data_IF_405749590420
#
_entry.id   IF_405749590420
#
_cell.length_a   1.000
_cell.length_b   1.000
_cell.length_c   1.000
_cell.angle_alpha   90.00
_cell.angle_beta   90.00
_cell.angle_gamma   90.00
#
_symmetry.space_group_name_H-M   'P 1'
#
loop_
_entity.id
_entity.type
_entity.pdbx_description
1 polymer ?
#
# COMPACT_ATOMS: atom_id res chain seq x y z
N UNK A 1 -50.24 -18.67 -5.61
CA UNK A 1 -49.16 -17.97 -4.97
C UNK A 1 -48.20 -19.05 -5.43
N UNK A 2 -47.11 -18.48 -6.40
CA UNK A 2 -46.09 -19.26 -6.22
C UNK A 2 -45.10 -18.53 -5.29
N UNK A 3 -44.94 -19.90 -4.48
CA UNK A 3 -43.97 -19.77 -3.61
C UNK A 3 -42.51 -19.67 -4.33
N UNK A 4 -41.82 -18.40 -4.52
CA UNK A 4 -40.21 -18.23 -4.92
C UNK A 4 -39.48 -19.21 -3.91
N UNK A 5 -39.14 -19.84 -4.54
CA UNK A 5 -37.64 -20.83 -3.41
C UNK A 5 -36.80 -19.65 -3.03
N UNK A 6 -36.26 -20.13 -1.74
CA UNK A 6 -35.45 -18.87 -1.50
C UNK A 6 -33.78 -18.53 -2.63
N UNK A 7 -33.90 -17.89 -2.93
CA UNK A 7 -32.47 -17.51 -3.53
C UNK A 7 -31.26 -17.91 -2.59
N UNK A 8 -30.60 -18.51 -3.54
CA UNK A 8 -29.18 -19.55 -2.70
C UNK A 8 -28.38 -18.20 -2.19
N UNK A 9 -27.83 -18.93 -0.98
CA UNK A 9 -26.75 -17.47 -0.40
C UNK A 9 -25.74 -17.06 -0.74
N UNK A 10 -25.96 -15.89 -0.79
CA UNK A 10 -24.54 -14.96 -2.04
C UNK A 10 -23.47 -15.73 -1.37
N UNK A 11 -22.32 -15.65 -2.20
CA UNK A 11 -21.15 -16.18 -2.41
C UNK A 11 -20.40 -15.44 -1.00
N UNK A 12 -19.97 -15.83 -0.32
CA UNK A 12 -19.50 -15.14 1.22
C UNK A 12 -17.42 -14.85 0.44
N UNK A 13 -17.12 -13.57 0.40
CA UNK A 13 -15.82 -13.07 0.64
C UNK A 13 -15.16 -12.95 1.45
N UNK A 14 -14.11 -13.79 1.47
CA UNK A 14 -12.78 -13.16 3.03
C UNK A 14 -12.64 -12.30 2.82
N UNK A 15 -12.80 -11.65 4.61
CA UNK A 15 -12.62 -10.26 5.41
C UNK A 15 -10.85 -9.77 4.41
N UNK A 16 -9.86 -10.69 4.45
CA UNK A 16 -8.94 -10.18 3.68
C UNK A 16 -9.14 -10.04 2.37
N UNK A 17 -9.57 -10.29 1.63
CA UNK A 17 -10.02 -10.09 0.47
C UNK A 17 -10.71 -8.51 0.07
N UNK A 18 -11.37 -8.30 0.95
CA UNK A 18 -12.05 -7.25 1.16
C UNK A 18 -11.07 -5.80 1.16
N UNK A 19 -10.34 -5.86 2.55
CA UNK A 19 -9.15 -5.08 3.30
C UNK A 19 -8.19 -4.93 1.83
N UNK A 20 -8.09 -5.51 0.90
CA UNK A 20 -7.31 -5.61 -0.30
C UNK A 20 -7.69 -4.26 -1.32
N UNK A 21 -9.24 -4.75 -1.74
CA UNK A 21 -9.31 -3.11 -2.40
C UNK A 21 -8.95 -1.99 -1.49
N UNK A 22 -8.60 -1.46 -0.22
CA UNK A 22 -8.63 -0.31 0.40
C UNK A 22 -7.00 0.26 -0.01
N UNK A 23 -7.59 0.67 -1.00
CA UNK A 23 -6.24 1.46 -1.40
C UNK A 23 -5.54 2.64 -0.33
N UNK A 24 -6.67 3.33 -0.13
CA UNK A 24 -5.88 4.32 0.68
C UNK A 24 -5.46 4.20 2.41
N UNK A 25 -5.81 3.38 2.64
CA UNK A 25 -5.74 2.95 4.44
C UNK A 25 -6.67 3.72 4.80
N UNK A 26 -8.06 3.54 4.71
CA UNK A 26 -8.73 4.12 5.29
C UNK A 26 -9.66 3.11 6.65
N UNK A 27 -9.46 1.87 6.32
CA UNK A 27 -9.57 0.59 7.44
C UNK A 27 -8.55 0.10 7.98
N UNK A 28 -8.70 0.15 9.07
CA UNK A 28 -7.37 -0.67 10.42
C UNK A 28 -8.61 -1.62 10.95
N UNK A 29 -7.77 -3.29 10.57
CA UNK A 29 -8.16 -3.98 11.13
C UNK A 29 -7.61 -4.24 13.00
N UNK A 30 -8.62 -4.41 13.67
CA UNK A 30 -7.96 -4.60 15.22
C UNK A 30 -8.17 -5.34 15.88
N UNK A 31 -8.70 -6.61 15.27
CA UNK A 31 -9.08 -7.97 16.10
C UNK A 31 -9.94 -8.72 15.10
N UNK A 32 -9.57 -9.76 14.83
CA UNK A 32 -10.25 -11.10 14.31
C UNK A 32 -10.12 -11.79 14.76
N UNK A 33 -10.97 -12.48 15.41
CA UNK A 33 -11.49 -13.29 16.55
C UNK A 33 -11.05 -15.08 15.47
N UNK A 34 -12.24 -14.81 15.09
CA UNK A 34 -12.44 -15.97 13.92
C UNK A 34 -11.74 -16.02 12.80
N UNK A 35 -10.57 -15.39 12.89
CA UNK A 35 -9.21 -15.22 11.70
C UNK A 35 -10.21 -14.47 10.40
N UNK A 36 -8.65 -13.94 9.67
CA UNK A 36 -8.86 -12.78 8.18
C UNK A 36 -9.86 -13.50 7.12
N UNK A 37 -10.16 -14.71 7.10
CA UNK A 37 -11.02 -15.50 6.41
C UNK A 37 -12.24 -15.80 6.38
N UNK A 38 -12.91 -14.93 7.62
CA UNK A 38 -14.68 -14.77 7.69
C UNK A 38 -14.74 -14.39 6.63
N UNK A 39 -16.10 -14.94 6.01
CA UNK A 39 -16.89 -14.55 5.25
C UNK A 39 -17.96 -13.64 5.07
N UNK A 40 -17.81 -12.23 4.23
CA UNK A 40 -18.41 -11.44 4.26
C UNK A 40 -19.42 -11.45 3.27
N UNK A 41 -20.69 -10.75 3.15
CA UNK A 41 -21.82 -11.48 1.94
C UNK A 41 -22.48 -10.19 1.93
N UNK A 42 -22.45 -8.85 3.01
CA UNK A 42 -22.84 -7.67 2.44
C UNK A 42 -22.33 -6.62 3.27
N UNK A 43 -22.93 -5.58 3.43
CA UNK A 43 -22.46 -4.21 4.15
C UNK A 43 -23.93 -3.83 4.48
N UNK A 44 -23.76 -3.12 5.52
CA UNK A 44 -25.26 -2.94 6.75
C UNK A 44 -24.64 -1.35 7.38
N UNK A 45 -25.35 -0.84 7.35
CA UNK A 45 -24.90 1.26 7.94
C UNK A 45 -26.19 1.13 9.33
N UNK A 46 -25.40 1.39 10.10
CA UNK A 46 -26.13 1.76 11.59
C UNK A 46 -26.91 0.36 12.00
N UNK A 47 -27.90 0.93 12.87
CA UNK A 47 -28.80 0.03 13.54
C UNK A 47 -30.15 -0.08 12.49
N UNK A 48 -30.72 -0.18 11.49
CA UNK A 48 -31.48 0.11 10.31
C UNK A 48 -33.09 -0.64 10.61
N UNK A 49 -32.92 -0.45 12.40
CA UNK A 49 -34.25 -1.30 12.78
C UNK A 49 -34.02 -2.81 13.51
N UNK A 50 -34.62 -2.88 14.75
CA UNK A 50 -34.59 -4.36 15.52
C UNK A 50 -34.30 -5.32 14.36
N UNK A 51 -35.22 -5.63 13.46
CA UNK A 51 -35.63 -6.57 12.70
C UNK A 51 -34.92 -7.21 11.84
N UNK A 52 -34.01 -6.54 11.21
CA UNK A 52 -32.96 -6.77 9.96
C UNK A 52 -31.73 -8.04 10.40
N UNK A 53 -32.05 -9.41 10.02
CA UNK A 53 -30.50 -10.10 10.05
C UNK A 53 -29.44 -9.18 9.78
N UNK A 54 -28.54 -9.54 10.29
CA UNK A 54 -27.17 -8.64 9.58
C UNK A 54 -25.85 -10.14 9.12
N UNK A 55 -26.39 -11.81 9.23
CA UNK A 55 -26.30 -12.85 8.81
C UNK A 55 -24.71 -12.25 7.81
N UNK A 56 -24.01 -12.45 7.99
CA UNK A 56 -22.49 -12.19 7.27
C UNK A 56 -22.20 -10.82 6.70
N UNK A 57 -22.86 -9.49 6.94
CA UNK A 57 -22.95 -9.01 7.29
C UNK A 57 -21.41 -8.11 7.68
N UNK A 58 -20.52 -6.71 7.19
CA UNK A 58 -19.77 -5.97 7.69
C UNK A 58 -20.42 -4.61 8.11
N UNK A 59 -21.01 -4.32 9.42
CA UNK A 59 -21.85 -3.11 9.83
C UNK A 59 -20.90 -2.26 10.46
N UNK A 60 -21.50 -1.13 9.12
CA UNK A 60 -20.66 0.45 9.64
C UNK A 60 -21.52 0.93 10.57
N UNK A 61 -21.16 1.28 11.96
CA UNK A 61 -21.99 1.56 13.25
C UNK A 61 -21.27 2.83 13.23
N UNK A 62 -22.10 3.93 13.23
CA UNK A 62 -22.03 5.43 12.78
C UNK A 62 -22.01 6.11 14.21
N UNK A 63 -22.17 5.85 15.22
CA UNK A 63 -22.04 6.48 16.71
C UNK A 63 -20.90 6.64 17.10
N UNK A 64 -20.86 5.87 18.70
CA UNK A 64 -19.87 6.38 19.46
C UNK A 64 -18.76 5.58 18.73
N UNK A 65 -17.65 6.65 18.95
CA UNK A 65 -16.42 6.21 18.16
C UNK A 65 -15.86 4.53 18.78
N UNK A 66 -14.51 3.95 18.51
CA UNK A 66 -13.92 2.78 19.41
C UNK A 66 -13.56 3.39 20.40
N UNK A 67 -13.12 4.54 20.58
CA UNK A 67 -12.69 4.75 22.08
C UNK A 67 -13.65 5.25 23.03
N UNK A 68 -14.97 5.30 23.07
CA UNK A 68 -15.99 5.31 23.72
C UNK A 68 -16.16 3.98 24.13
N UNK A 69 -16.63 3.32 25.43
CA UNK A 69 -17.11 2.27 25.95
C UNK A 69 -18.33 1.95 25.60
N UNK A 70 -19.21 3.10 25.39
CA UNK A 70 -20.93 3.15 24.56
C UNK A 70 -20.85 2.10 23.62
N UNK A 71 -19.97 2.09 22.71
CA UNK A 71 -19.74 1.03 21.47
C UNK A 71 -19.37 -0.09 21.20
N UNK A 72 -19.48 -0.40 22.77
CA UNK A 72 -19.24 -1.78 23.31
C UNK A 72 -21.13 -2.14 23.18
N UNK A 73 -22.26 -2.08 23.42
CA UNK A 73 -23.52 -2.22 23.29
C UNK A 73 -23.90 -2.63 21.96
N UNK A 74 -23.74 -1.47 20.94
CA UNK A 74 -24.19 -1.82 19.74
C UNK A 74 -23.15 -2.69 18.73
N UNK A 75 -21.57 -3.31 19.45
CA UNK A 75 -20.69 -4.15 19.11
C UNK A 75 -21.87 -5.61 19.11
N UNK A 76 -22.00 -5.52 20.58
CA UNK A 76 -22.97 -6.86 20.77
C UNK A 76 -24.15 -6.75 20.17
N UNK A 77 -24.79 -5.85 19.74
CA UNK A 77 -25.84 -5.98 19.47
C UNK A 77 -26.07 -6.45 17.66
N UNK A 78 -24.62 -6.05 17.12
CA UNK A 78 -24.47 -6.47 15.75
C UNK A 78 -24.49 -8.11 15.53
N UNK A 79 -23.20 -8.31 16.55
CA UNK A 79 -22.79 -9.53 16.70
C UNK A 79 -24.02 -10.92 16.86
N UNK A 80 -25.12 -10.31 17.67
CA UNK A 80 -25.94 -11.09 18.20
C UNK A 80 -27.05 -11.76 17.05
N UNK A 81 -27.10 -10.79 15.95
CA UNK A 81 -27.70 -10.31 14.49
C UNK A 81 -27.09 -11.21 13.60
N UNK A 82 -25.81 -11.96 13.76
CA UNK A 82 -24.84 -12.78 13.10
C UNK A 82 -24.17 -11.98 12.01
N UNK A 83 -23.35 -10.85 12.59
CA UNK A 83 -22.60 -9.89 12.02
C UNK A 83 -21.65 -10.83 11.80
N UNK A 84 -20.44 -10.49 10.53
CA UNK A 84 -19.51 -10.87 10.66
C UNK A 84 -18.11 -10.11 11.23
N UNK A 85 -18.72 -9.11 11.07
CA UNK A 85 -17.74 -7.69 11.62
C UNK A 85 -18.04 -6.21 11.83
N UNK A 86 -17.81 -5.58 12.42
CA UNK A 86 -18.10 -3.85 12.66
C UNK A 86 -17.11 -2.95 12.24
N UNK A 87 -17.51 -1.77 11.75
CA UNK A 87 -16.52 -0.89 11.41
C UNK A 87 -17.20 0.69 12.64
N UNK A 88 -16.45 1.14 13.43
CA UNK A 88 -16.50 2.14 13.93
C UNK A 88 -15.61 3.13 13.46
N UNK A 89 -15.51 4.39 14.09
CA UNK A 89 -15.13 5.88 14.06
C UNK A 89 -13.66 5.65 14.92
N UNK A 90 -12.42 5.66 14.45
CA UNK A 90 -11.01 5.85 15.29
C UNK A 90 -11.59 7.59 15.42
N UNK A 91 -10.77 7.53 16.31
CA UNK A 91 -10.26 8.89 16.87
C UNK A 91 -8.96 9.34 17.24
N UNK A 92 -7.89 9.85 16.16
CA UNK A 92 -6.60 9.63 16.13
C UNK A 92 -5.74 10.20 17.45
N UNK A 93 -5.04 9.35 17.27
CA UNK A 93 -4.16 9.26 18.59
C UNK A 93 -4.48 8.28 19.63
N UNK A 94 -6.14 7.92 20.49
CA UNK A 94 -6.46 7.36 20.95
C UNK A 94 -6.97 5.92 20.66
N UNK A 95 -6.70 4.81 21.34
CA UNK A 95 -6.73 3.27 21.44
C UNK A 95 -8.20 3.41 21.26
N UNK A 96 -8.76 2.52 21.28
CA UNK A 96 -10.10 1.78 21.40
C UNK A 96 -10.52 0.95 22.75
N UNK A 97 -11.62 1.93 23.34
CA UNK A 97 -11.75 1.34 24.80
C UNK A 97 -11.52 -0.64 24.89
N UNK A 98 -11.27 -0.75 26.09
CA UNK A 98 -10.66 -2.21 26.04
C UNK A 98 -12.22 -3.19 26.24
N UNK A 99 -13.41 -2.65 26.49
CA UNK A 99 -14.71 -3.14 26.75
C UNK A 99 -15.34 -3.35 25.36
N UNK A 100 -14.90 -2.80 24.19
CA UNK A 100 -15.57 -2.56 22.73
C UNK A 100 -14.31 -3.61 22.14
N UNK A 101 -13.22 -3.92 22.42
CA UNK A 101 -12.36 -5.24 22.05
C UNK A 101 -12.98 -6.12 22.78
N UNK A 102 -12.77 -6.13 24.07
CA UNK A 102 -13.53 -7.29 24.64
C UNK A 102 -14.99 -7.63 24.38
N UNK A 103 -16.18 -6.85 24.02
CA UNK A 103 -16.72 -6.62 23.15
C UNK A 103 -17.22 -7.38 22.17
N UNK A 104 -16.14 -7.51 21.16
CA UNK A 104 -15.84 -8.29 19.88
C UNK A 104 -15.50 -9.43 19.83
N UNK A 105 -14.24 -9.28 20.81
CA UNK A 105 -13.73 -10.77 21.15
C UNK A 105 -14.37 -12.14 21.43
N UNK A 106 -14.94 -11.44 22.73
CA UNK A 106 -16.45 -12.60 23.39
C UNK A 106 -17.54 -13.01 22.50
N UNK A 107 -17.39 -11.73 21.31
CA UNK A 107 -19.03 -12.49 20.38
C UNK A 107 -18.26 -12.84 19.35
N UNK A 108 -17.06 -12.91 19.12
CA UNK A 108 -16.45 -13.50 17.77
C UNK A 108 -16.22 -12.86 16.58
N UNK A 109 -16.52 -11.66 16.42
CA UNK A 109 -16.99 -10.60 15.39
C UNK A 109 -15.95 -9.88 15.27
N UNK A 110 -15.22 -9.59 13.92
CA UNK A 110 -13.78 -9.03 13.74
C UNK A 110 -14.19 -6.96 13.95
N UNK A 111 -13.47 -6.53 14.40
CA UNK A 111 -13.18 -5.38 14.79
C UNK A 111 -12.46 -4.52 14.22
N UNK A 112 -13.05 -3.18 12.96
CA UNK A 112 -12.18 -2.95 12.38
C UNK A 112 -12.57 -1.37 12.73
N UNK A 113 -12.14 -0.03 12.46
CA UNK A 113 -12.00 1.17 12.56
C UNK A 113 -11.63 1.81 11.28
N UNK A 114 -12.89 2.22 11.12
CA UNK A 114 -12.33 3.86 10.03
C UNK A 114 -11.68 4.91 10.60
N UNK A 115 -10.71 5.57 9.47
CA UNK A 115 -9.67 6.57 9.84
C UNK A 115 -10.44 7.66 9.36
N UNK A 116 -10.41 8.60 10.52
CA UNK A 116 -11.33 9.80 11.09
C UNK A 116 -11.56 11.00 9.91
N UNK A 117 -10.76 10.58 8.92
CA UNK A 117 -10.85 11.65 7.33
C UNK A 117 -11.69 11.28 5.97
N UNK A 118 -11.75 9.52 6.43
CA UNK A 118 -12.67 9.38 5.48
C UNK A 118 -14.16 9.12 5.41
N UNK A 119 -15.16 9.47 4.73
CA UNK A 119 -16.46 9.62 4.86
C UNK A 119 -17.11 8.49 4.72
N UNK A 120 -18.17 8.39 5.22
CA UNK A 120 -18.96 7.16 6.00
C UNK A 120 -19.85 6.32 4.19
N UNK A 121 -19.90 7.13 3.57
CA UNK A 121 -20.59 6.85 2.34
C UNK A 121 -19.44 6.15 1.52
N UNK A 122 -18.29 6.85 1.30
CA UNK A 122 -17.38 6.24 0.82
C UNK A 122 -16.35 5.48 1.47
N UNK A 123 -16.50 4.45 2.33
CA UNK A 123 -16.53 3.27 3.06
C UNK A 123 -17.57 2.46 2.52
N UNK A 124 -18.91 2.84 2.78
CA UNK A 124 -19.43 1.89 2.54
C UNK A 124 -19.50 1.65 0.88
N UNK A 125 -19.39 2.43 -0.03
CA UNK A 125 -19.24 2.51 -1.51
C UNK A 125 -17.87 1.30 -1.73
N UNK A 126 -16.80 2.00 -1.09
CA UNK A 126 -15.78 1.04 -1.30
C UNK A 126 -16.30 -0.50 -1.28
N UNK A 127 -16.56 -0.86 0.02
CA UNK A 127 -16.97 -1.79 0.62
C UNK A 127 -17.81 -3.07 0.05
N UNK A 128 -18.68 -2.09 -0.46
CA UNK A 128 -19.89 -2.86 -1.55
C UNK A 128 -19.10 -3.05 -2.64
N UNK A 129 -18.61 -2.41 -3.20
CA UNK A 129 -17.53 -2.22 -4.80
C UNK A 129 -16.28 -3.84 -4.91
N UNK A 130 -15.95 -3.48 -3.59
CA UNK A 130 -15.01 -4.57 -3.47
C UNK A 130 -15.61 -5.90 -3.18
N UNK A 131 -16.95 -6.00 -2.16
CA UNK A 131 -17.76 -7.26 -2.94
C UNK A 131 -18.43 -7.75 -4.28
N UNK A 132 -18.81 -6.66 -4.94
CA UNK A 132 -19.02 -6.85 -5.97
C UNK A 132 -17.68 -7.70 -7.31
N UNK A 133 -16.89 -6.91 -6.94
CA UNK A 133 -15.86 -7.10 -7.94
C UNK A 133 -15.13 -8.67 -6.94
N UNK A 134 -15.03 -9.34 -6.33
CA UNK A 134 -14.70 -9.77 -5.86
C UNK A 134 -15.19 -11.50 -6.04
N UNK A 135 -16.63 -11.13 -6.02
CA UNK A 135 -17.49 -12.46 -6.18
C UNK A 135 -17.62 -12.41 -8.19
N UNK A 136 -17.52 -11.46 -8.69
CA UNK A 136 -17.55 -11.55 -10.11
C UNK A 136 -16.39 -12.20 -10.57
N UNK A 137 -15.05 -12.44 -9.79
CA UNK A 137 -13.62 -12.89 -10.12
C UNK A 137 -14.09 -14.47 -9.45
N UNK A 138 -15.09 -14.62 -8.78
CA UNK A 138 -15.42 -16.30 -8.37
C UNK A 138 -16.18 -16.88 -8.93
N UNK A 139 -16.45 -16.58 -9.97
CA UNK A 139 -17.32 -17.28 -11.25
C UNK A 139 -16.52 -17.95 -12.38
N UNK A 140 -15.41 -17.14 -12.67
CA UNK A 140 -14.15 -17.56 -13.99
C UNK A 140 -13.23 -18.43 -12.93
N UNK A 141 -13.33 -19.55 -13.48
CA UNK A 141 -12.15 -20.53 -12.56
C UNK A 141 -10.94 -20.51 -13.10
N UNK A 142 -10.17 -19.52 -13.66
CA UNK A 142 -8.95 -19.04 -13.96
C UNK A 142 -8.68 -17.57 -13.52
N UNK A 143 -9.89 -16.98 -12.39
CA UNK A 143 -9.70 -15.55 -12.14
C UNK A 143 -9.10 -15.50 -10.85
N UNK A 144 -8.86 -17.21 -9.95
CA UNK A 144 -8.05 -16.54 -8.71
C UNK A 144 -7.10 -15.56 -8.20
N UNK A 145 -6.49 -15.01 -8.95
CA UNK A 145 -5.65 -13.66 -9.40
C UNK A 145 -6.06 -12.16 -9.33
N UNK A 146 -6.97 -11.68 -9.61
CA UNK A 146 -8.07 -10.89 -10.00
C UNK A 146 -8.60 -10.36 -8.62
N UNK A 147 -8.47 -10.65 -7.47
CA UNK A 147 -9.26 -9.88 -6.42
C UNK A 147 -8.13 -8.75 -5.30
N UNK A 148 -7.11 -8.68 -6.22
CA UNK A 148 -6.50 -7.34 -6.35
C UNK A 148 -5.66 -6.60 -7.46
N UNK A 149 -6.31 -5.72 -7.66
CA UNK A 149 -5.79 -5.15 -8.64
C UNK A 149 -4.88 -5.36 -10.03
N UNK A 150 -5.51 -6.35 -10.98
CA UNK A 150 -5.05 -6.69 -11.86
C UNK A 150 -6.10 -7.44 -12.63
N UNK A 151 -6.33 -7.39 -14.13
CA UNK A 151 -4.56 -7.31 -15.31
C UNK A 151 -5.17 -5.98 -16.31
N UNK A 152 -6.26 -5.10 -16.31
CA UNK A 152 -5.96 -3.64 -16.93
C UNK A 152 -4.67 -2.96 -16.25
N UNK A 153 -3.61 -3.44 -15.99
CA UNK A 153 -2.32 -3.13 -15.02
C UNK A 153 -1.73 -2.61 -16.43
N UNK A 154 -0.77 -1.71 -16.07
CA UNK A 154 0.29 -0.53 -16.38
C UNK A 154 1.17 -1.90 -17.64
N UNK A 155 1.39 -3.24 -17.22
CA UNK A 155 1.50 -4.01 -17.79
C UNK A 155 1.09 -3.84 -19.02
N UNK A 156 -0.35 -4.07 -19.17
CA UNK A 156 -1.00 -4.51 -20.46
C UNK A 156 -1.15 -3.13 -21.16
N UNK A 157 -0.99 -1.95 -20.97
CA UNK A 157 -0.96 -0.63 -21.50
C UNK A 157 0.49 -0.52 -22.12
N UNK A 158 1.61 -0.87 -21.09
CA UNK A 158 3.44 -1.10 -21.45
C UNK A 158 3.12 -2.05 -22.79
N UNK A 159 1.84 -3.27 -22.90
CA UNK A 159 2.12 -4.22 -24.15
C UNK A 159 1.54 -3.41 -25.21
N UNK A 160 0.25 -3.16 -25.28
CA UNK A 160 -0.32 -2.39 -26.18
C UNK A 160 0.54 -0.83 -26.89
N UNK A 161 1.51 -0.28 -26.41
CA UNK A 161 1.90 0.91 -26.72
C UNK A 161 3.29 0.09 -27.40
N UNK A 162 3.94 -0.79 -26.73
CA UNK A 162 4.76 -1.37 -27.46
C UNK A 162 5.08 -1.86 -28.82
N UNK A 163 3.55 -2.43 -29.24
CA UNK A 163 3.04 -2.76 -30.28
C UNK A 163 2.65 -1.48 -31.48
N UNK A 164 2.27 -0.47 -30.86
CA UNK A 164 2.04 0.57 -31.35
C UNK A 164 3.39 1.54 -31.83
N UNK A 165 4.05 1.89 -31.41
CA UNK A 165 5.15 2.22 -31.10
C UNK A 165 6.50 1.60 -32.08
N UNK A 166 6.09 0.41 -31.94
CA UNK A 166 7.50 -0.88 -32.40
C UNK A 166 8.67 -0.36 -31.74
N UNK A 167 8.32 -0.05 -30.68
CA UNK A 167 9.78 -0.16 -29.27
C UNK A 167 8.91 -0.77 -27.86
N UNK A 168 10.07 -0.74 -27.22
CA UNK A 168 10.20 -1.35 -26.18
C UNK A 168 9.72 -0.75 -24.86
N UNK A 169 8.84 -0.44 -24.14
CA UNK A 169 7.93 0.54 -23.15
C UNK A 169 8.73 0.22 -21.80
N UNK A 170 8.73 0.99 -20.93
CA UNK A 170 9.12 0.97 -19.61
C UNK A 170 7.84 1.98 -18.64
N UNK A 171 7.45 1.83 -17.96
CA UNK A 171 6.52 2.94 -16.73
C UNK A 171 6.91 2.79 -15.91
N UNK A 172 7.21 4.18 -15.29
CA UNK A 172 8.02 4.44 -14.15
C UNK A 172 7.68 4.46 -13.30
N UNK A 173 7.95 5.21 -11.34
CA UNK A 173 7.63 6.07 -10.58
C UNK A 173 8.28 7.27 -10.92
N UNK A 174 7.83 8.37 -9.89
CA UNK A 174 9.02 9.36 -9.58
C UNK A 174 10.73 8.81 -9.10
N UNK A 175 10.65 8.07 -8.33
CA UNK A 175 11.49 7.50 -8.08
C UNK A 175 12.86 6.38 -8.76
N UNK A 176 12.19 6.35 -10.47
CA UNK A 176 12.79 5.79 -11.20
C UNK A 176 12.48 4.44 -11.26
N UNK A 177 11.52 3.68 -10.17
CA UNK A 177 11.31 2.14 -9.90
C UNK A 177 10.13 2.19 -11.26
N UNK A 178 10.51 0.69 -11.61
CA UNK A 178 9.83 0.52 -13.03
C UNK A 178 8.57 -0.43 -12.56
N UNK A 179 7.35 0.41 -12.71
CA UNK A 179 6.05 -0.05 -12.10
C UNK A 179 5.42 -1.63 -13.65
N UNK A 180 5.88 -0.91 -14.32
CA UNK A 180 5.76 -1.93 -15.99
C UNK A 180 6.48 -2.00 -16.44
N UNK A 181 6.70 -2.93 -17.55
CA UNK A 181 7.04 -3.10 -18.72
C UNK A 181 6.77 -3.83 -19.97
N UNK A 182 6.82 -3.81 -21.52
CA UNK A 182 6.40 -4.57 -22.16
C UNK A 182 7.58 -5.90 -22.21
N UNK A 183 6.82 -6.69 -22.78
CA UNK A 183 8.06 -8.10 -23.31
C UNK A 183 9.22 -7.92 -23.68
N UNK A 184 10.27 -8.24 -23.13
CA UNK A 184 11.74 -7.88 -23.69
C UNK A 184 12.20 -9.21 -24.63
N UNK A 185 12.95 -8.06 -25.74
CA UNK A 185 13.11 -9.24 -26.77
C UNK A 185 14.41 -9.68 -26.69
N UNK A 186 14.93 -10.42 -27.53
CA UNK A 186 16.65 -10.81 -27.54
C UNK A 186 17.56 -9.40 -27.97
N UNK A 187 16.74 -8.24 -28.73
CA UNK A 187 17.58 -7.39 -29.06
C UNK A 187 17.79 -5.93 -28.05
N UNK A 188 16.79 -6.29 -26.47
CA UNK A 188 16.93 -5.28 -25.55
C UNK A 188 18.39 -5.16 -25.33
N UNK A 189 18.40 -3.57 -25.23
CA UNK A 189 20.22 -2.98 -24.67
C UNK A 189 20.16 -3.27 -23.08
N UNK A 190 21.34 -3.05 -23.15
CA UNK A 190 22.03 -3.79 -21.68
C UNK A 190 21.11 -2.58 -20.15
N UNK A 191 21.30 -1.35 -20.74
CA UNK A 191 20.38 -0.60 -19.98
C UNK A 191 19.12 -1.19 -19.97
N UNK A 192 18.01 -1.67 -20.63
CA UNK A 192 16.78 -1.89 -20.68
C UNK A 192 16.70 -3.20 -19.42
N UNK A 193 17.55 -4.45 -19.39
CA UNK A 193 17.73 -5.37 -19.18
C UNK A 193 18.29 -5.03 -17.68
N UNK A 194 18.94 -4.48 -17.76
CA UNK A 194 19.58 -4.45 -16.14
C UNK A 194 18.45 -3.43 -15.23
N UNK A 195 17.73 -2.26 -15.91
CA UNK A 195 16.90 -1.15 -15.35
C UNK A 195 15.29 -2.86 -14.75
N UNK A 196 14.80 -3.44 -15.86
CA UNK A 196 14.15 -4.63 -15.43
C UNK A 196 14.17 -5.52 -14.49
N UNK A 197 15.61 -5.81 -14.70
CA UNK A 197 16.00 -7.34 -13.89
C UNK A 197 15.81 -6.24 -12.21
N UNK A 198 16.47 -4.95 -12.36
CA UNK A 198 16.32 -4.42 -10.91
C UNK A 198 15.42 -4.71 -10.48
N UNK A 199 14.54 -3.99 -11.04
CA UNK A 199 13.16 -3.32 -10.45
C UNK A 199 12.98 -1.94 -10.75
N UNK A 200 14.60 -1.11 -11.28
CA UNK A 200 15.00 0.09 -11.28
C UNK A 200 15.73 0.85 -11.53
N UNK A 201 15.87 1.82 -12.54
CA UNK A 201 16.69 2.48 -13.15
C UNK A 201 18.06 2.39 -12.18
N UNK A 202 19.40 2.07 -12.86
CA UNK A 202 20.85 1.24 -12.14
C UNK A 202 21.19 3.34 -11.96
N UNK A 203 21.63 3.43 -10.25
CA UNK A 203 22.50 4.92 -9.85
C UNK A 203 23.21 5.32 -10.67
N UNK A 204 24.34 5.02 -11.38
CA UNK A 204 25.00 5.11 -12.24
C UNK A 204 24.38 6.20 -13.45
N UNK A 205 23.52 5.64 -13.86
CA UNK A 205 22.47 5.82 -15.22
C UNK A 205 21.70 7.25 -14.37
N UNK A 206 20.86 7.15 -13.46
CA UNK A 206 20.46 7.83 -12.40
C UNK A 206 21.09 9.46 -12.32
N UNK A 207 22.93 9.40 -11.96
CA UNK A 207 23.68 10.44 -11.66
C UNK A 207 23.54 11.19 -13.13
N UNK A 208 24.22 10.04 -14.45
CA UNK A 208 24.32 10.70 -15.56
C UNK A 208 22.75 11.47 -16.13
N UNK A 209 21.76 10.75 -15.97
CA UNK A 209 20.57 11.86 -16.35
C UNK A 209 20.34 13.00 -15.86
N UNK A 210 20.79 13.20 -14.26
CA UNK A 210 20.77 14.15 -13.60
C UNK A 210 21.59 14.95 -14.04
N UNK A 211 22.99 14.71 -14.43
CA UNK A 211 24.19 16.00 -14.50
C UNK A 211 24.20 16.24 -16.02
N UNK A 212 22.93 15.67 -17.46
CA UNK A 212 23.04 16.36 -18.43
C UNK A 212 21.81 17.22 -18.52
N UNK A 213 21.04 17.34 -17.31
CA UNK A 213 19.63 18.09 -16.84
C UNK A 213 18.63 17.54 -17.48
N UNK A 214 18.68 16.35 -18.10
CA UNK A 214 17.57 15.18 -18.56
C UNK A 214 16.41 14.87 -17.86
N UNK A 215 16.94 14.75 -16.24
CA UNK A 215 16.07 14.45 -14.98
C UNK A 215 15.34 15.47 -15.04
N UNK A 216 15.90 17.24 -15.00
CA UNK A 216 15.54 18.18 -14.75
C UNK A 216 14.05 18.52 -16.18
N UNK A 217 15.06 18.25 -17.59
CA UNK A 217 13.83 18.20 -18.59
C UNK A 217 12.70 17.40 -18.90
N UNK A 218 12.97 16.02 -18.00
CA UNK A 218 11.71 15.02 -18.07
C UNK A 218 10.47 15.64 -17.34
N UNK A 219 10.97 16.41 -15.89
CA UNK A 219 9.80 16.83 -15.08
C UNK A 219 10.03 18.38 -15.47
N UNK A 220 9.71 18.79 -16.21
CA UNK A 220 9.50 20.03 -16.77
C UNK A 220 9.04 19.97 -18.04
N UNK A 221 9.14 19.32 -18.95
CA UNK A 221 8.56 19.07 -19.89
C UNK A 221 6.62 18.44 -19.85
N UNK A 222 6.08 19.22 -21.12
CA UNK A 222 4.75 18.68 -21.12
C UNK A 222 4.50 18.02 -22.40
N UNK A 223 5.78 17.76 -23.31
CA UNK A 223 5.65 17.25 -24.38
C UNK A 223 6.29 15.90 -24.22
N UNK A 224 6.84 14.76 -25.57
CA UNK A 224 7.97 14.18 -25.46
C UNK A 224 8.85 14.35 -25.75
N UNK A 225 9.65 14.23 -25.38
CA UNK A 225 11.16 14.23 -25.48
C UNK A 225 12.15 12.66 -26.44
N UNK A 226 12.55 13.67 -27.24
CA UNK A 226 13.02 12.64 -28.35
C UNK A 226 14.47 12.68 -28.25
N UNK A 227 14.81 11.78 -27.96
CA UNK A 227 16.79 11.33 -28.18
C UNK A 227 16.30 10.29 -29.13
N UNK A 228 17.81 10.79 -30.42
CA UNK A 228 17.92 10.35 -31.40
C UNK A 228 19.06 8.95 -31.02
N UNK A 229 19.20 7.65 -31.70
CA UNK A 229 19.95 6.81 -31.41
C UNK A 229 21.62 7.42 -31.56
N UNK A 230 22.62 7.41 -30.81
CA UNK A 230 23.91 7.31 -30.44
C UNK A 230 24.66 6.31 -30.05
N UNK A 231 26.18 6.53 -29.99
CA UNK A 231 26.89 5.29 -29.91
C UNK A 231 26.70 4.99 -27.97
N UNK A 232 26.06 5.62 -27.34
CA UNK A 232 25.25 5.16 -26.70
C UNK A 232 24.03 4.67 -25.94
N UNK A 233 23.57 4.44 -26.97
CA UNK A 233 22.08 3.80 -26.98
C UNK A 233 21.29 3.81 -28.47
N UNK A 234 20.24 3.06 -28.13
CA UNK A 234 18.85 3.19 -28.70
C UNK A 234 18.31 4.51 -29.51
N UNK A 235 17.57 4.65 -30.07
CA UNK A 235 16.66 5.66 -29.80
C UNK A 235 15.64 5.72 -28.90
N UNK A 236 15.26 6.93 -28.47
CA UNK A 236 14.19 6.88 -26.99
C UNK A 236 13.15 8.30 -27.33
N UNK A 237 11.93 7.38 -27.12
CA UNK A 237 10.78 8.42 -27.04
C UNK A 237 10.47 8.58 -24.92
N UNK A 238 10.70 9.49 -24.55
CA UNK A 238 9.89 9.70 -23.11
C UNK A 238 8.65 10.75 -22.81
N UNK A 239 8.00 10.80 -22.21
CA UNK A 239 6.83 11.61 -21.62
C UNK A 239 6.76 11.17 -20.34
N UNK A 240 6.54 12.28 -19.62
CA UNK A 240 6.07 12.56 -17.83
C UNK A 240 4.75 12.37 -17.95
N UNK A 241 4.00 11.52 -17.23
CA UNK A 241 2.85 11.25 -16.70
C UNK A 241 2.21 12.28 -15.68
N UNK A 242 1.04 12.63 -15.58
CA UNK A 242 0.65 13.87 -14.70
C UNK A 242 -0.52 13.74 -14.43
N UNK A 243 -1.53 14.42 -13.25
CA UNK A 243 -2.45 14.84 -13.09
C UNK A 243 -2.41 15.98 -12.80
N UNK A 244 -2.68 17.07 -13.82
CA UNK A 244 -3.06 18.46 -13.87
C UNK A 244 -0.92 18.90 -13.35
N UNK A 245 -0.93 19.87 -12.44
CA UNK A 245 0.47 20.13 -12.29
C UNK A 245 1.36 18.92 -10.99
N UNK A 246 1.04 17.59 -11.38
CA UNK A 246 1.66 16.76 -10.23
C UNK A 246 2.40 15.69 -11.33
N UNK A 247 3.79 15.45 -11.28
CA UNK A 247 4.76 14.03 -11.86
C UNK A 247 4.01 13.57 -10.56
N UNK A 248 3.54 12.22 -11.81
CA UNK A 248 3.18 10.85 -11.49
C UNK A 248 4.03 9.99 -11.46
N UNK A 249 5.01 9.76 -12.73
CA UNK A 249 5.72 9.23 -13.19
C UNK A 249 6.45 9.66 -14.53
N UNK A 250 6.69 8.56 -15.49
CA UNK A 250 6.98 8.42 -16.45
C UNK A 250 6.77 7.22 -17.80
N UNK A 251 6.65 7.41 -18.79
CA UNK A 251 6.58 6.34 -19.66
C UNK A 251 7.98 6.46 -20.75
N UNK A 252 8.94 4.86 -21.09
CA UNK A 252 10.22 5.34 -21.75
C UNK A 252 9.68 4.12 -22.81
N UNK A 253 10.64 4.36 -24.23
CA UNK A 253 10.58 4.09 -25.26
C UNK A 253 11.65 3.79 -25.61
N UNK A 254 11.90 2.47 -26.53
CA UNK A 254 13.20 2.41 -26.90
C UNK A 254 13.15 2.04 -27.97
N UNK A 255 13.73 1.68 -29.55
CA UNK A 255 14.37 1.35 -30.31
C UNK A 255 15.16 0.25 -30.51
N UNK A 256 14.59 -1.17 -30.17
CA UNK A 256 15.36 -2.08 -30.00
C UNK A 256 16.05 -2.35 -31.28
N UNK A 257 17.25 -1.39 -31.63
CA UNK A 257 17.49 -2.00 -32.79
C UNK A 257 16.56 -1.45 -34.08
N UNK A 258 16.08 -0.92 -34.15
CA UNK A 258 14.98 -0.32 -35.38
C UNK A 258 14.42 0.90 -34.81
N UNK A 259 14.42 1.69 -36.14
CA UNK A 259 13.75 2.62 -35.84
C UNK A 259 12.04 3.07 -34.79
N UNK A 260 11.47 3.78 -34.16
CA UNK A 260 10.59 4.42 -33.58
C UNK A 260 9.44 4.42 -34.70
N UNK A 261 8.46 4.08 -34.53
CA UNK A 261 7.26 4.26 -35.86
C UNK A 261 7.20 5.59 -35.93
N UNK A 262 6.51 6.55 -36.86
CA UNK A 262 6.58 7.51 -36.95
C UNK A 262 5.20 8.52 -35.91
N UNK A 263 4.46 7.54 -35.66
CA UNK A 263 3.10 7.87 -34.81
C UNK A 263 3.83 7.30 -33.82
N UNK A 264 4.81 7.01 -33.20
CA UNK A 264 5.24 6.86 -32.06
C UNK A 264 4.88 8.04 -30.64
N UNK A 265 5.40 9.34 -30.75
CA UNK A 265 5.03 10.01 -30.14
C UNK A 265 3.53 10.54 -29.64
N UNK A 266 2.59 10.42 -30.71
CA UNK A 266 1.20 10.36 -30.54
C UNK A 266 0.76 9.35 -29.31
N UNK A 267 1.43 8.64 -30.23
CA UNK A 267 0.92 6.99 -28.69
C UNK A 267 0.97 7.02 -27.01
N UNK A 268 2.38 7.21 -27.58
CA UNK A 268 3.30 8.34 -25.83
C UNK A 268 2.18 9.43 -25.26
N UNK A 269 1.74 9.83 -26.45
CA UNK A 269 0.99 11.04 -25.20
C UNK A 269 -0.68 10.56 -24.80
N UNK A 270 -1.07 9.77 -25.92
CA UNK A 270 -2.40 8.97 -25.06
C UNK A 270 -2.21 8.25 -24.57
N UNK A 271 -0.95 7.24 -23.89
CA UNK A 271 -0.48 6.52 -23.18
C UNK A 271 -0.37 7.23 -21.97
N UNK A 272 0.40 8.43 -21.70
CA UNK A 272 0.38 9.36 -20.71
C UNK A 272 -0.90 9.60 -19.90
N UNK A 273 -2.46 9.84 -20.62
CA UNK A 273 -3.37 10.07 -20.29
C UNK A 273 -4.24 8.85 -19.76
N UNK A 274 -3.84 7.22 -20.65
CA UNK A 274 -4.37 6.27 -19.59
C UNK A 274 -3.88 6.02 -18.34
N UNK A 275 -2.40 6.25 -18.32
CA UNK A 275 -1.23 6.04 -17.28
C UNK A 275 -1.39 6.58 -16.12
N UNK A 276 -2.33 8.11 -16.23
CA UNK A 276 -2.70 8.97 -14.92
C UNK A 276 -3.07 8.50 -14.25
N UNK A 277 -4.54 7.86 -13.87
CA UNK A 277 -5.46 7.27 -12.96
C UNK A 277 -4.92 6.20 -12.64
N UNK A 278 -4.20 4.89 -13.24
CA UNK A 278 -3.37 3.81 -13.00
C UNK A 278 -2.13 4.21 -11.91
N UNK A 279 -1.41 5.10 -12.10
CA UNK A 279 -0.60 5.85 -11.42
C UNK A 279 -0.77 6.72 -10.08
N UNK A 280 -2.02 6.90 -10.23
CA UNK A 280 -2.38 7.57 -8.82
C UNK A 280 -3.40 6.59 -8.08
N UNK A 281 -3.55 5.78 -8.42
CA UNK A 281 -4.40 4.71 -8.00
C UNK A 281 -3.27 3.63 -6.79
N UNK A 282 -1.92 3.31 -8.15
CA UNK A 282 -1.04 3.13 -7.27
C UNK A 282 0.06 3.78 -6.09
N UNK A 283 -0.06 4.86 -6.47
CA UNK A 283 0.12 5.58 -5.60
C UNK A 283 -0.28 6.04 -3.91
N UNK A 284 -1.86 6.15 -4.04
CA UNK A 284 -2.80 5.57 -3.03
C UNK A 284 -2.68 4.74 -2.33
N UNK A 285 -2.47 3.36 -2.91
CA UNK A 285 -2.19 2.20 -2.80
C UNK A 285 -0.65 2.19 -1.98
N UNK A 286 0.42 2.52 -2.66
CA UNK A 286 1.64 2.56 -1.46
C UNK A 286 1.62 3.40 -0.48
N UNK A 287 0.90 4.60 -0.68
CA UNK A 287 0.31 5.24 0.71
C UNK A 287 -0.43 4.52 2.13
N UNK A 288 -1.76 3.92 1.20
CA UNK A 288 -2.45 3.05 2.62
C UNK A 288 -2.01 1.77 3.20
N UNK A 289 -0.75 1.41 1.94
CA UNK A 289 -0.15 0.16 2.91
C UNK A 289 1.05 0.72 4.01
N UNK A 290 1.44 1.98 3.44
CA UNK A 290 2.91 2.17 4.27
C UNK A 290 2.05 2.85 5.34
N UNK A 291 0.38 3.70 5.33
CA UNK A 291 -0.19 3.70 6.82
C UNK A 291 -1.13 3.00 7.63
N UNK A 292 -1.10 1.51 6.75
CA UNK A 292 -1.75 0.45 7.41
C UNK A 292 -0.57 -0.01 8.23
N UNK A 293 0.66 -0.03 7.87
CA UNK A 293 1.51 -0.82 8.38
C UNK A 293 2.33 -0.09 9.65
N UNK A 294 2.14 1.56 9.70
CA UNK A 294 2.37 2.18 10.57
C UNK A 294 1.14 1.96 12.14
N UNK A 295 0.27 1.85 11.40
CA UNK A 295 -0.72 1.83 12.38
C UNK A 295 -1.14 0.48 13.05
N UNK A 296 -0.62 -0.53 11.89
CA UNK A 296 -0.63 -1.93 12.62
C UNK A 296 0.87 -2.08 13.72
N UNK A 297 1.67 -1.20 13.73
CA UNK A 297 2.85 -1.19 13.97
C UNK A 297 2.59 -0.66 16.02
N UNK A 298 2.05 0.62 15.61
CA UNK A 298 1.52 1.53 16.44
C UNK A 298 0.54 0.46 17.51
N UNK A 299 -0.45 -0.17 17.19
CA UNK A 299 -1.12 -0.83 17.52
C UNK A 299 -0.05 -2.65 18.36
N UNK A 300 0.54 -3.12 17.37
CA UNK A 300 1.20 -3.90 18.02
C UNK A 300 2.44 -3.42 19.31
N UNK A 301 2.72 -2.37 19.49
CA UNK A 301 3.85 -1.79 20.57
C UNK A 301 2.94 -0.95 22.04
N UNK A 302 1.78 -0.66 21.63
CA UNK A 302 1.05 0.14 22.26
C UNK A 302 -0.07 -0.42 22.76
N UNK A 303 -0.61 -1.83 22.31
CA UNK A 303 -1.42 -2.99 23.09
C UNK A 303 -3.20 -2.58 22.58
N UNK A 304 -2.97 -1.55 21.47
CA UNK A 304 -4.30 -1.03 20.95
C UNK A 304 -4.74 -1.97 19.55
N UNK A 305 -5.49 -3.13 20.37
CA UNK A 305 -6.16 -4.18 19.61
C UNK A 305 -5.01 -5.13 19.99
N UNK A 306 -5.81 -7.09 18.86
CA UNK A 306 -5.23 -7.72 18.87
C UNK A 306 -3.42 -7.92 18.32
N UNK A 307 -2.68 -8.31 19.17
CA UNK A 307 -0.75 -8.81 19.18
C UNK A 307 -1.03 -9.50 17.14
N UNK A 308 -1.66 -10.69 17.40
CA UNK A 308 -1.71 -11.23 16.55
C UNK A 308 -2.24 -11.17 14.92
N UNK A 309 -3.56 -10.20 15.14
CA UNK A 309 -3.81 -9.51 13.89
C UNK A 309 -2.87 -8.22 13.60
N UNK A 310 -2.20 -7.59 14.33
CA UNK A 310 -1.25 -6.72 14.08
C UNK A 310 0.09 -6.99 13.38
N UNK A 311 0.61 -8.13 13.85
CA UNK A 311 1.68 -9.15 13.36
C UNK A 311 1.29 -9.49 11.91
N UNK A 312 -0.14 -9.89 11.70
CA UNK A 312 0.02 -10.32 10.36
C UNK A 312 -0.75 -9.30 9.46
N UNK A 313 -0.97 -8.27 10.31
CA UNK A 313 -1.19 -6.98 9.12
C UNK A 313 0.25 -6.22 8.44
N UNK A 314 1.24 -6.52 9.46
CA UNK A 314 2.98 -6.26 8.88
C UNK A 314 3.43 -7.38 8.33
N UNK A 315 2.59 -8.09 7.92
CA UNK A 315 3.42 -9.51 7.34
C UNK A 315 4.48 -10.09 8.08
N UNK A 316 3.97 -10.07 9.27
CA UNK A 316 4.70 -10.78 10.25
C UNK A 316 4.46 -12.12 11.00
N UNK A 317 4.85 -13.32 11.32
CA UNK A 317 4.38 -14.72 11.99
C UNK A 317 4.17 -13.99 13.56
N UNK A 318 2.83 -14.07 13.70
CA UNK A 318 2.53 -14.12 15.25
C UNK A 318 3.17 -14.67 16.30
N UNK A 319 4.15 -15.74 16.13
CA UNK A 319 4.90 -16.56 17.16
C UNK A 319 6.25 -16.30 16.54
N UNK A 320 6.14 -14.91 16.29
CA UNK A 320 7.62 -14.70 15.46
C UNK A 320 8.58 -13.55 16.86
N UNK A 321 9.66 -14.23 17.48
CA UNK A 321 10.24 -13.54 18.74
C UNK A 321 10.46 -12.11 17.77
N UNK A 322 10.41 -10.94 18.78
CA UNK A 322 10.57 -9.73 18.27
C UNK A 322 11.38 -8.73 19.32
N UNK A 323 12.19 -7.75 18.32
CA UNK A 323 13.21 -7.00 19.17
C UNK A 323 12.63 -5.51 19.45
N UNK A 324 12.61 -4.62 19.98
CA UNK A 324 12.25 -3.45 19.80
C UNK A 324 13.56 -2.75 20.17
N UNK A 325 13.93 -1.86 18.90
CA UNK A 325 15.56 -0.43 19.12
C UNK A 325 14.57 0.86 19.29
N UNK A 326 14.69 1.34 20.50
CA UNK A 326 13.72 2.69 20.47
C UNK A 326 15.13 3.74 20.66
N UNK A 327 15.27 4.47 19.55
CA UNK A 327 16.40 5.64 19.56
C UNK A 327 15.41 7.31 19.74
N UNK A 328 16.08 7.87 20.62
CA UNK A 328 15.28 8.93 20.77
C UNK A 328 16.34 10.21 20.67
N UNK A 329 16.11 11.15 21.08
CA UNK A 329 16.78 12.68 20.44
C UNK A 329 17.14 13.36 21.52
N UNK A 330 18.05 13.13 22.20
CA UNK A 330 18.65 13.69 24.13
C UNK A 330 18.84 15.30 23.73
N UNK A 331 18.18 15.85 22.74
CA UNK A 331 18.74 17.19 22.69
C UNK A 331 17.82 18.18 22.04
N UNK A 332 17.18 19.27 23.17
CA UNK A 332 15.95 20.38 22.77
C UNK A 332 15.30 20.81 21.83
N UNK A 333 16.71 21.14 20.93
CA UNK A 333 16.69 22.10 20.24
C UNK A 333 17.57 21.46 18.39
N UNK A 334 16.90 20.32 17.89
CA UNK A 334 17.70 20.12 16.48
C UNK A 334 17.31 21.61 15.71
N UNK A 335 18.48 22.20 15.36
CA UNK A 335 18.82 22.96 14.37
C UNK A 335 18.06 22.63 13.20
N UNK A 336 17.32 24.12 12.36
CA UNK A 336 16.63 23.84 11.67
C UNK A 336 17.17 22.99 10.04
N UNK A 337 16.47 22.03 9.96
CA UNK A 337 17.19 20.92 9.22
C UNK A 337 18.20 19.86 9.21
N UNK A 338 18.30 19.78 10.63
CA UNK A 338 18.97 18.23 11.29
C UNK A 338 17.63 17.54 11.71
N UNK A 339 17.61 16.78 10.89
CA UNK A 339 16.68 15.50 11.10
C UNK A 339 17.75 14.25 11.39
N UNK A 340 17.97 13.88 12.95
CA UNK A 340 19.19 12.72 12.88
C UNK A 340 17.84 11.58 12.77
N UNK A 341 16.87 11.88 13.44
CA UNK A 341 16.05 10.29 13.27
C UNK A 341 15.61 9.98 11.87
N UNK A 342 15.14 10.96 10.73
CA UNK A 342 15.43 10.75 9.91
C UNK A 342 15.57 9.91 8.98
N UNK A 343 17.34 10.22 9.08
CA UNK A 343 18.59 9.80 8.19
C UNK A 343 18.57 8.39 8.96
N UNK A 344 17.68 8.36 10.63
CA UNK A 344 18.27 6.76 10.90
C UNK A 344 17.20 5.75 11.01
N UNK A 345 15.83 6.23 10.34
CA UNK A 345 15.10 5.83 9.86
C UNK A 345 15.18 5.17 8.81
N UNK A 346 15.85 5.74 7.79
CA UNK A 346 15.95 5.26 6.36
C UNK A 346 16.88 4.00 6.50
N UNK A 347 18.29 4.28 7.32
CA UNK A 347 18.94 3.09 7.56
C UNK A 347 18.85 2.16 8.13
N UNK A 348 17.63 2.59 9.62
CA UNK A 348 17.01 0.95 10.07
C UNK A 348 15.91 0.17 8.87
N UNK A 349 14.94 1.05 7.75
CA UNK A 349 14.29 0.58 6.90
C UNK A 349 15.19 -0.26 5.93
N UNK A 350 16.10 -0.16 5.77
CA UNK A 350 17.28 -0.62 4.92
C UNK A 350 18.32 -1.92 5.12
N UNK A 351 18.26 -2.08 6.82
CA UNK A 351 19.00 -3.49 7.44
C UNK A 351 17.99 -4.42 7.16
N UNK A 352 17.16 -4.75 7.28
CA UNK A 352 16.85 -5.87 6.90
C UNK A 352 15.07 -5.65 5.92
N UNK A 353 14.75 -6.71 5.15
CA UNK A 353 13.49 -6.23 4.70
C UNK A 353 12.07 -6.47 5.68
N UNK A 354 12.07 -7.26 6.77
CA UNK A 354 11.24 -7.30 8.24
C UNK A 354 11.52 -6.32 8.79
N UNK A 355 12.43 -5.37 8.81
CA UNK A 355 12.29 -4.01 9.89
C UNK A 355 11.41 -3.04 9.76
N UNK A 356 10.29 -2.90 10.10
CA UNK A 356 9.51 -1.96 10.89
C UNK A 356 10.10 -1.40 11.52
N UNK A 357 9.89 0.27 11.15
CA UNK A 357 10.03 1.83 11.68
C UNK A 357 8.81 2.55 11.66
N UNK A 358 8.59 2.81 13.13
CA UNK A 358 7.34 4.02 12.98
C UNK A 358 8.28 4.90 13.79
N UNK A 359 8.36 6.52 13.25
CA UNK A 359 8.55 7.31 13.89
C UNK A 359 7.39 8.05 14.83
N UNK A 360 7.46 8.28 16.41
CA UNK A 360 6.45 8.91 17.39
C UNK A 360 7.03 10.25 18.03
N UNK A 361 7.06 11.47 17.42
CA UNK A 361 7.06 12.26 18.17
C UNK A 361 8.63 12.55 18.03
N UNK A 362 9.26 12.60 19.26
CA UNK A 362 10.96 12.80 19.18
C UNK A 362 11.66 11.30 19.29
N UNK A 363 11.09 10.15 18.96
CA UNK A 363 11.34 8.89 19.10
C UNK A 363 11.18 8.13 17.96
N UNK A 364 11.81 7.40 17.93
CA UNK A 364 12.06 6.41 16.74
C UNK A 364 11.99 4.54 16.98
N UNK A 365 11.23 4.09 16.87
CA UNK A 365 10.52 2.82 17.49
C UNK A 365 11.06 2.09 15.92
N UNK A 366 12.15 1.10 16.21
CA UNK A 366 12.85 -0.20 15.14
C UNK A 366 12.22 -1.51 15.28
N UNK A 367 11.44 -1.94 14.95
CA UNK A 367 10.48 -3.39 15.33
C UNK A 367 11.55 -4.45 14.42
N UNK A 368 11.96 -4.98 14.89
CA UNK A 368 12.83 -6.74 14.26
C UNK A 368 12.71 -8.02 14.62
N UNK A 369 12.31 -8.72 13.65
CA UNK A 369 12.05 -10.17 13.85
C UNK A 369 13.41 -10.35 14.02
N UNK A 370 13.59 -11.23 15.22
CA UNK A 370 14.54 -12.51 16.28
C UNK A 370 14.89 -13.85 15.96
N UNK A 371 15.24 -14.61 15.47
CA UNK A 371 15.43 -15.79 15.73
C UNK A 371 15.95 -16.33 17.06
N UNK A 372 15.28 -17.10 17.51
CA UNK A 372 15.83 -17.85 18.87
C UNK A 372 17.16 -17.96 18.51
N UNK A 373 17.40 -16.79 19.72
CA UNK A 373 19.43 -16.97 20.23
C UNK A 373 20.03 -15.67 19.65
N UNK A 374 18.93 -14.50 18.70
CA UNK A 374 19.63 -13.76 18.16
C UNK A 374 19.55 -12.00 18.43
N UNK A 375 19.52 -12.14 19.94
CA UNK A 375 19.79 -10.51 20.91
C UNK A 375 20.77 -9.85 20.18
N UNK A 376 21.87 -10.46 19.51
CA UNK A 376 23.22 -9.74 18.35
C UNK A 376 22.47 -8.79 17.88
N UNK A 377 21.38 -9.49 16.67
CA UNK A 377 20.67 -8.11 15.82
C UNK A 377 20.11 -6.89 16.25
N UNK A 378 19.63 -7.23 17.44
CA UNK A 378 19.00 -5.70 18.04
C UNK A 378 20.30 -4.89 18.32
N UNK A 379 21.01 -5.52 19.11
CA UNK A 379 22.16 -4.95 19.95
C UNK A 379 23.08 -4.34 18.78
N UNK A 380 23.34 -5.00 17.72
CA UNK A 380 24.25 -4.59 16.25
C UNK A 380 23.50 -3.61 15.64
N UNK A 381 22.30 -3.18 15.59
CA UNK A 381 21.51 -1.99 14.96
C UNK A 381 21.52 -0.71 15.64
N UNK A 382 21.56 -1.11 17.30
CA UNK A 382 21.52 0.05 18.06
C UNK A 382 23.11 0.65 18.59
N UNK A 383 24.40 -0.49 18.29
CA UNK A 383 25.11 0.48 17.59
C UNK A 383 25.18 0.84 16.76
N UNK A 384 25.07 0.55 15.51
CA UNK A 384 25.32 1.17 14.28
C UNK A 384 24.31 2.28 14.32
N UNK A 385 23.29 2.60 14.82
CA UNK A 385 22.78 3.81 14.85
C UNK A 385 23.29 4.25 16.06
N UNK A 386 23.90 4.56 16.61
CA UNK A 386 24.38 4.87 17.80
C UNK A 386 25.89 5.52 17.59
N UNK A 387 26.30 4.71 16.42
CA UNK A 387 28.10 4.86 16.19
C UNK A 387 28.17 6.04 15.12
N UNK A 388 27.07 6.24 14.86
CA UNK A 388 27.15 7.29 13.31
C UNK A 388 27.25 8.86 13.71
N UNK A 389 26.66 8.93 14.86
CA UNK A 389 26.24 9.67 15.38
C UNK A 389 28.07 10.56 15.68
N UNK A 390 28.76 9.62 16.56
CA UNK A 390 30.35 9.61 16.68
C UNK A 390 30.96 10.53 15.51
N UNK A 391 30.64 10.32 14.44
CA UNK A 391 31.10 10.41 12.75
C UNK A 391 30.66 11.62 12.23
N UNK A 392 29.36 12.08 12.67
CA UNK A 392 28.40 12.90 12.37
C UNK A 392 28.79 14.56 12.98
N UNK A 393 29.40 14.34 14.00
CA UNK A 393 29.94 15.22 14.95
C UNK A 393 31.44 15.58 14.92
N UNK A 394 32.35 14.82 14.22
CA UNK A 394 33.76 14.78 13.57
C UNK A 394 33.81 15.24 12.39
N UNK A 395 32.87 16.25 11.52
CA UNK A 395 33.44 16.47 10.41
C UNK A 395 33.84 18.25 10.65
N UNK A 396 34.84 18.71 10.81
CA UNK A 396 35.64 19.84 11.16
C UNK A 396 35.14 20.81 9.62
#
# INVERSE_FOLDING_TARGET
MTSRAPLPPEPSVALRELLAFDDGGSLRLLLAPSGHDVGVRGVAVGDEGPARPLDGCLVLLTGAPASSPDAAAPVREAARRGASGVVLRAVEGVAAAPQVVDAAEGAGVALLTRAEWADWTDTAALLRSALACARAGADDGTAGRMAAGGPESLSALAAAVAEYTGGSITIEDTRLRVLAHSATGPDADVLRRSTILGGRVPEWRVAELRRSGMLRTLWTSRDVIHRAADAEGPERLIIAVRSGPEVLGSIWVAGDGRPLRPDAPDALRRAAEVAAPLLVRHRLRESGAARRSELALRGLLYGDGDARTHAWSLGLSPDAACAVVVAETLTAAPAPGDRPLDVAALQAATYRPAVRVLRDGDRLLVLLPVDAGVERGAAALARELAGQRRRAAFHP
#
